data_IF_941168193830
#
_entry.id   IF_941168193830
#
_cell.length_a   1.000
_cell.length_b   1.000
_cell.length_c   1.000
_cell.angle_alpha   90.00
_cell.angle_beta   90.00
_cell.angle_gamma   90.00
#
_symmetry.space_group_name_H-M   'P 1'
#
loop_
_entity.id
_entity.type
_entity.pdbx_description
1 polymer ?
#
# COMPACT_ATOMS: atom_id res chain seq x y z
N UNK A 1 -22.18 32.38 -27.13
CA UNK A 1 -21.62 31.22 -27.87
C UNK A 1 -20.81 31.16 -27.35
N UNK A 2 -20.36 29.92 -26.48
CA UNK A 2 -19.49 29.47 -25.42
C UNK A 2 -18.96 27.96 -26.42
N UNK A 3 -17.74 28.77 -26.73
CA UNK A 3 -16.97 27.30 -27.45
C UNK A 3 -16.64 26.53 -26.50
N UNK A 4 -16.86 25.27 -26.86
CA UNK A 4 -16.72 24.39 -25.99
C UNK A 4 -15.40 23.80 -27.09
N UNK A 5 -14.37 24.03 -26.35
CA UNK A 5 -12.72 22.82 -26.96
C UNK A 5 -12.77 21.95 -26.27
N UNK A 6 -13.10 21.02 -27.13
CA UNK A 6 -12.72 19.23 -26.93
C UNK A 6 -11.70 19.44 -27.29
N UNK A 7 -10.67 18.85 -26.20
CA UNK A 7 -9.63 18.64 -26.63
C UNK A 7 -9.29 17.16 -26.92
N UNK A 8 -9.64 17.09 -28.43
CA UNK A 8 -9.15 15.75 -29.56
C UNK A 8 -7.59 15.79 -29.22
N UNK A 9 -7.23 14.80 -28.33
CA UNK A 9 -5.96 14.01 -28.32
C UNK A 9 -5.66 13.71 -29.23
N UNK A 10 -4.69 13.78 -30.68
CA UNK A 10 -4.46 13.21 -31.58
C UNK A 10 -4.54 11.59 -31.59
N UNK A 11 -5.18 11.23 -32.37
CA UNK A 11 -5.13 9.51 -32.51
C UNK A 11 -3.49 8.90 -31.91
N UNK A 12 -2.48 9.39 -32.83
CA UNK A 12 -0.81 9.18 -32.26
C UNK A 12 -0.84 9.05 -31.44
N UNK A 13 -0.88 10.13 -30.47
CA UNK A 13 -0.83 9.97 -29.12
C UNK A 13 -1.33 9.04 -28.24
N UNK A 14 -3.04 9.39 -28.43
CA UNK A 14 -3.60 7.83 -27.75
C UNK A 14 -3.18 7.04 -27.83
N UNK A 15 -2.42 6.08 -29.04
CA UNK A 15 -2.18 4.68 -29.18
C UNK A 15 -0.63 5.05 -28.58
N UNK A 16 0.14 6.08 -28.78
CA UNK A 16 1.29 5.75 -27.35
C UNK A 16 1.12 5.20 -26.16
N UNK A 17 0.24 6.38 -25.72
CA UNK A 17 -0.02 6.32 -24.27
C UNK A 17 -0.49 4.80 -23.65
N UNK A 18 -1.58 4.55 -24.78
CA UNK A 18 -2.28 3.16 -24.72
C UNK A 18 -0.94 2.21 -24.91
N UNK A 19 -0.11 2.36 -25.42
CA UNK A 19 1.05 1.06 -25.85
C UNK A 19 1.99 0.94 -24.61
N UNK A 20 2.34 2.66 -23.94
CA UNK A 20 3.16 2.38 -22.72
C UNK A 20 2.73 2.01 -21.14
N UNK A 21 1.17 2.20 -21.20
CA UNK A 21 0.28 1.98 -20.15
C UNK A 21 0.32 0.18 -19.94
N UNK A 22 -0.23 -0.60 -20.95
CA UNK A 22 0.18 -1.60 -21.07
C UNK A 22 1.70 -2.32 -20.95
N UNK A 23 2.76 -1.71 -21.08
CA UNK A 23 4.46 -1.91 -20.81
C UNK A 23 4.45 -1.98 -19.25
N UNK A 24 3.67 -0.59 -18.42
CA UNK A 24 4.10 -0.70 -17.01
C UNK A 24 3.12 -1.53 -16.24
N UNK A 25 1.87 -2.06 -16.81
CA UNK A 25 0.88 -2.89 -15.96
C UNK A 25 1.51 -4.61 -15.86
N UNK A 26 2.13 -4.81 -17.28
CA UNK A 26 2.42 -5.95 -17.72
C UNK A 26 4.12 -6.25 -17.19
N UNK A 27 4.51 -5.05 -16.79
CA UNK A 27 5.87 -5.18 -16.57
C UNK A 27 6.33 -5.99 -15.38
N UNK A 28 7.49 -6.82 -15.56
CA UNK A 28 7.80 -7.84 -14.60
C UNK A 28 7.98 -6.81 -13.22
N UNK A 29 8.18 -6.17 -12.69
CA UNK A 29 8.39 -5.31 -11.63
C UNK A 29 6.76 -5.42 -10.77
N UNK A 30 5.91 -4.71 -11.87
CA UNK A 30 4.48 -4.45 -11.62
C UNK A 30 3.91 -5.89 -11.16
N UNK A 31 4.09 -6.79 -12.20
CA UNK A 31 3.28 -7.70 -11.79
C UNK A 31 4.08 -8.61 -10.46
N UNK A 32 5.26 -9.11 -10.07
CA UNK A 32 5.79 -9.03 -8.60
C UNK A 32 5.01 -8.30 -7.75
N UNK A 33 4.74 -6.55 -8.16
CA UNK A 33 4.60 -6.36 -7.08
C UNK A 33 3.09 -6.67 -6.48
N UNK A 34 2.02 -6.58 -7.62
CA UNK A 34 0.68 -6.93 -7.18
C UNK A 34 0.90 -8.26 -6.79
N UNK A 35 1.90 -9.02 -7.03
CA UNK A 35 1.50 -10.80 -6.09
C UNK A 35 2.02 -10.88 -4.78
N UNK A 36 3.20 -9.99 -4.38
CA UNK A 36 3.84 -9.39 -2.93
C UNK A 36 2.49 -8.79 -2.44
N UNK A 37 2.06 -7.87 -2.89
CA UNK A 37 0.47 -7.36 -2.16
C UNK A 37 -0.84 -8.22 -1.71
N UNK A 38 -1.06 -8.93 -3.25
CA UNK A 38 -1.75 -10.24 -2.45
C UNK A 38 -0.97 -10.80 -1.47
N UNK A 39 -0.24 -11.29 -1.63
CA UNK A 39 0.44 -12.10 -0.30
C UNK A 39 0.46 -11.61 1.11
N UNK A 40 0.91 -9.91 1.00
CA UNK A 40 0.51 -9.89 2.06
C UNK A 40 -0.83 -9.49 2.80
N UNK A 41 -1.83 -8.58 1.62
CA UNK A 41 -3.10 -9.13 1.88
C UNK A 41 -3.71 -10.01 2.83
N UNK A 42 -3.56 -11.34 2.23
CA UNK A 42 -3.85 -12.63 2.16
C UNK A 42 -3.29 -12.92 3.75
N UNK A 43 -1.98 -12.85 4.28
CA UNK A 43 -0.90 -13.01 5.33
C UNK A 43 -2.14 -11.78 6.67
N UNK A 44 -2.56 -10.73 6.33
CA UNK A 44 -3.15 -9.76 7.33
C UNK A 44 -4.43 -10.70 7.59
N UNK A 45 -5.52 -10.91 6.60
CA UNK A 45 -6.59 -11.29 6.79
C UNK A 45 -6.94 -12.63 8.01
N UNK A 46 -5.57 -13.09 7.38
CA UNK A 46 -5.57 -14.74 8.29
C UNK A 46 -4.73 -14.79 9.84
N UNK A 47 -4.79 -13.34 10.19
CA UNK A 47 -4.03 -13.04 11.40
C UNK A 47 -5.00 -13.37 12.60
N UNK A 48 -6.06 -13.49 12.39
CA UNK A 48 -7.09 -13.67 13.50
C UNK A 48 -7.04 -15.09 14.46
N UNK A 49 -6.43 -15.27 15.26
CA UNK A 49 -5.96 -16.51 16.60
C UNK A 49 -4.58 -16.66 15.65
N UNK A 50 -4.05 -16.58 15.18
CA UNK A 50 -2.20 -16.75 14.99
C UNK A 50 -1.18 -16.86 15.99
N UNK A 51 -0.32 -17.63 16.20
CA UNK A 51 0.62 -17.25 16.92
C UNK A 51 1.17 -16.28 16.96
N UNK A 52 1.85 -15.96 18.12
CA UNK A 52 2.24 -14.43 17.76
C UNK A 52 3.77 -14.76 17.11
N UNK A 53 4.70 -15.31 17.53
CA UNK A 53 5.77 -15.87 17.18
C UNK A 53 6.32 -16.12 15.64
N UNK A 54 4.78 -16.61 14.67
CA UNK A 54 4.72 -16.85 14.17
C UNK A 54 4.58 -16.00 13.14
N UNK A 55 3.48 -14.84 13.53
CA UNK A 55 2.85 -13.89 13.08
C UNK A 55 3.90 -13.00 12.33
N UNK A 56 5.07 -12.47 14.05
CA UNK A 56 6.13 -11.99 13.70
C UNK A 56 7.44 -12.67 12.85
N UNK A 57 7.27 -13.54 12.69
CA UNK A 57 8.31 -13.98 12.17
C UNK A 57 8.57 -13.99 9.97
N UNK A 58 6.85 -14.31 9.98
CA UNK A 58 6.12 -14.16 8.69
C UNK A 58 6.48 -12.72 8.45
N UNK A 59 5.48 -11.34 9.23
CA UNK A 59 5.53 -10.14 8.77
C UNK A 59 7.10 -9.64 9.01
N UNK A 60 8.38 -9.80 9.28
CA UNK A 60 9.41 -9.72 9.15
C UNK A 60 10.18 -10.41 7.81
N UNK A 61 9.33 -11.04 7.23
CA UNK A 61 9.68 -12.00 5.92
C UNK A 61 9.46 -11.49 4.87
N UNK A 62 7.80 -10.95 4.63
CA UNK A 62 6.71 -10.59 3.89
C UNK A 62 7.69 -9.18 3.69
N UNK A 63 7.63 -8.13 4.76
CA UNK A 63 7.64 -6.83 5.12
C UNK A 63 8.53 -6.06 4.17
N UNK A 64 9.94 -6.59 4.05
CA UNK A 64 11.28 -6.05 3.30
C UNK A 64 11.16 -6.79 2.05
N UNK A 65 10.48 -8.11 1.97
CA UNK A 65 10.09 -7.94 0.20
C UNK A 65 8.74 -6.86 -0.50
N UNK A 66 8.01 -6.94 0.44
CA UNK A 66 6.81 -5.73 -0.03
C UNK A 66 7.30 -4.09 -0.62
N UNK A 67 8.63 -3.82 0.76
CA UNK A 67 9.31 -2.74 0.24
C UNK A 67 10.16 -2.57 -0.29
N UNK A 68 11.22 -3.52 -1.01
CA UNK A 68 11.57 -3.86 -2.28
C UNK A 68 10.71 -3.97 -3.76
N UNK A 69 9.80 -4.70 -3.23
CA UNK A 69 8.73 -4.71 -4.87
C UNK A 69 8.30 -2.97 -5.18
N UNK A 70 7.78 -2.53 -3.61
CA UNK A 70 7.43 -1.30 -4.30
C UNK A 70 8.40 -0.32 -4.78
N UNK A 71 9.23 -0.09 -3.87
CA UNK A 71 10.68 0.81 -4.85
C UNK A 71 11.04 0.51 -6.50
N UNK A 72 10.53 -1.02 -6.73
CA UNK A 72 11.12 -1.32 -8.07
C UNK A 72 10.04 -0.91 -9.21
N UNK A 73 8.00 -0.79 -9.28
CA UNK A 73 7.59 -0.19 -9.55
C UNK A 73 8.10 0.40 -10.58
N UNK A 74 7.93 0.56 -11.87
CA UNK A 74 8.56 1.43 -13.11
C UNK A 74 7.29 2.79 -12.97
N UNK A 75 8.02 3.80 -13.45
CA UNK A 75 7.81 5.43 -13.27
C UNK A 75 6.24 4.87 -14.32
N UNK A 76 5.31 5.60 -13.84
CA UNK A 76 3.97 5.47 -14.59
C UNK A 76 2.91 7.25 -13.89
N UNK A 77 2.50 7.06 -15.31
CA UNK A 77 1.82 8.55 -15.14
C UNK A 77 0.05 8.42 -14.88
N UNK A 78 -0.65 9.72 -14.16
CA UNK A 78 -1.78 9.71 -14.28
C UNK A 78 -3.05 9.37 -14.96
N UNK A 79 -3.60 8.81 -15.84
CA UNK A 79 -4.18 8.64 -17.32
C UNK A 79 -5.91 9.05 -17.16
N UNK A 80 -6.66 8.84 -16.16
CA UNK A 80 -8.23 8.88 -16.02
C UNK A 80 -8.13 10.18 -15.01
N UNK A 81 -9.44 10.81 -15.46
CA UNK A 81 -10.17 11.41 -14.71
C UNK A 81 -10.91 11.52 -13.65
N UNK A 82 -11.13 10.12 -13.01
CA UNK A 82 -12.07 9.73 -12.20
C UNK A 82 -11.24 9.36 -10.90
N UNK A 83 -12.03 9.37 -9.43
CA UNK A 83 -11.22 8.69 -8.69
C UNK A 83 -11.79 7.07 -8.48
N UNK A 84 -10.40 6.31 -8.26
CA UNK A 84 -10.70 5.11 -8.27
C UNK A 84 -11.44 4.48 -7.00
N UNK A 85 -12.24 3.06 -7.26
CA UNK A 85 -12.80 2.78 -6.02
C UNK A 85 -12.43 2.10 -4.84
N UNK A 86 -13.38 2.23 -4.04
CA UNK A 86 -12.36 2.04 -2.46
C UNK A 86 -13.09 0.49 -2.09
N UNK A 87 -12.23 -0.31 -2.23
CA UNK A 87 -12.70 -2.29 -1.78
C UNK A 87 -12.69 -1.76 0.04
N UNK A 88 -11.73 -1.30 0.79
CA UNK A 88 -11.98 -1.46 2.14
C UNK A 88 -12.79 -0.59 3.24
N UNK A 89 -14.15 -1.45 3.74
CA UNK A 89 -14.88 -0.19 4.85
C UNK A 89 -14.37 0.14 5.93
N UNK A 90 -14.61 0.49 6.72
CA UNK A 90 -14.43 1.33 7.70
C UNK A 90 -14.19 -0.51 8.54
N UNK A 91 -15.75 -1.20 8.45
CA UNK A 91 -15.57 -2.58 9.57
C UNK A 91 -14.55 -3.52 9.25
N UNK A 92 -13.80 -3.37 7.46
CA UNK A 92 -13.21 -4.28 6.94
C UNK A 92 -11.54 -3.57 7.95
N UNK A 93 -11.26 -2.63 8.11
CA UNK A 93 -10.09 -1.81 8.48
C UNK A 93 -9.92 -2.29 9.85
N UNK A 94 -11.25 -2.05 10.74
CA UNK A 94 -11.40 -2.15 12.45
C UNK A 94 -10.64 -3.97 12.56
N UNK A 95 -12.23 -4.10 11.65
CA UNK A 95 -11.44 -5.64 12.09
C UNK A 95 -10.20 -6.57 11.85
N UNK A 96 -9.67 -5.74 11.01
CA UNK A 96 -8.35 -6.36 10.73
C UNK A 96 -7.14 -5.96 11.81
N UNK A 97 -7.19 -4.43 11.91
CA UNK A 97 -6.62 -3.75 13.35
C UNK A 97 -6.66 -4.61 14.56
N UNK A 98 -8.02 -4.97 14.95
CA UNK A 98 -8.41 -5.38 16.31
C UNK A 98 -7.80 -7.08 16.15
N UNK A 99 -7.70 -7.58 14.58
CA UNK A 99 -7.16 -9.10 14.87
C UNK A 99 -5.95 -9.52 14.58
N UNK A 100 -4.62 -7.83 14.49
CA UNK A 100 -3.51 -7.92 14.34
C UNK A 100 -3.21 -7.69 16.32
N UNK A 101 -4.08 -6.54 16.81
CA UNK A 101 -3.83 -6.46 18.04
C UNK A 101 -3.84 -7.17 19.22
N UNK A 102 -4.64 -8.05 19.21
CA UNK A 102 -4.95 -9.19 19.64
C UNK A 102 -3.82 -10.68 19.58
N UNK A 103 -3.05 -10.33 18.65
CA UNK A 103 -2.02 -11.40 18.25
C UNK A 103 -0.63 -10.91 19.10
N UNK A 104 -0.50 -9.64 18.51
CA UNK A 104 0.37 -8.89 19.20
C UNK A 104 0.87 -8.62 20.94
N UNK A 105 -0.71 -7.98 21.12
CA UNK A 105 -1.27 -8.08 22.92
C UNK A 105 0.07 -7.09 23.57
N UNK A 106 0.27 -6.56 24.52
CA UNK A 106 1.43 -5.91 25.03
C UNK A 106 2.37 -5.19 24.13
N UNK A 107 2.85 -6.01 23.37
CA UNK A 107 3.84 -5.81 21.89
C UNK A 107 3.51 -5.03 20.70
N UNK A 108 2.29 -4.57 20.45
CA UNK A 108 1.33 -3.75 19.87
C UNK A 108 1.86 -2.44 19.76
N UNK A 109 2.47 -1.72 21.30
CA UNK A 109 2.92 -0.23 20.76
C UNK A 109 4.38 -0.10 20.58
N UNK A 110 4.52 1.01 20.22
CA UNK A 110 5.83 1.30 19.65
C UNK A 110 6.30 2.95 19.95
N UNK A 111 7.55 3.22 20.28
CA UNK A 111 7.90 4.64 20.14
C UNK A 111 8.03 4.89 18.55
N UNK A 112 7.71 6.19 18.06
CA UNK A 112 7.80 6.99 17.09
C UNK A 112 9.10 7.92 17.39
N UNK A 113 10.20 7.52 16.54
CA UNK A 113 11.72 8.28 16.44
C UNK A 113 12.16 9.25 15.69
N UNK A 114 11.27 9.02 14.07
CA UNK A 114 11.67 10.21 13.20
C UNK A 114 10.55 11.50 13.16
N UNK A 115 9.61 11.27 13.67
CA UNK A 115 8.81 12.66 13.47
C UNK A 115 9.35 13.88 13.89
N UNK A 116 9.02 15.37 12.91
CA UNK A 116 9.63 15.99 13.30
C UNK A 116 9.26 16.87 14.48
N UNK A 117 8.11 16.70 14.93
CA UNK A 117 7.56 17.21 16.17
C UNK A 117 8.58 16.78 17.17
N UNK A 118 9.48 15.36 17.52
CA UNK A 118 10.38 15.18 18.55
C UNK A 118 11.38 15.94 18.86
N UNK A 119 11.70 16.77 17.68
CA UNK A 119 12.35 17.77 18.11
C UNK A 119 12.35 19.09 18.84
N UNK A 120 11.12 19.45 19.21
CA UNK A 120 10.20 20.07 19.87
C UNK A 120 9.80 19.65 20.76
N UNK A 121 9.46 18.21 21.09
CA UNK A 121 8.74 17.85 22.39
C UNK A 121 9.52 16.82 23.33
N UNK A 122 9.28 16.80 24.19
CA UNK A 122 10.08 16.02 25.28
C UNK A 122 8.58 14.61 25.68
N UNK A 123 8.01 14.27 24.99
CA UNK A 123 6.76 13.57 25.32
C UNK A 123 6.88 12.48 23.63
N UNK A 124 7.07 11.26 24.05
CA UNK A 124 7.46 10.59 22.65
C UNK A 124 6.19 10.21 21.93
N UNK A 125 5.93 9.98 20.86
CA UNK A 125 4.63 9.81 19.94
C UNK A 125 4.56 8.40 20.65
N UNK A 126 3.28 7.80 20.77
CA UNK A 126 3.11 6.15 21.02
C UNK A 126 2.50 6.21 19.76
N UNK A 127 2.55 5.10 18.93
CA UNK A 127 1.92 4.40 17.84
C UNK A 127 1.34 2.83 17.88
N UNK A 128 1.02 2.22 17.11
CA UNK A 128 0.65 0.76 17.52
C UNK A 128 0.98 0.01 15.84
N UNK A 129 1.58 -1.08 16.27
CA UNK A 129 1.87 -1.80 15.12
C UNK A 129 0.98 -2.40 14.28
N UNK A 130 -0.77 -2.85 14.83
CA UNK A 130 -1.62 -3.14 14.58
C UNK A 130 -2.38 -1.94 13.75
N UNK A 131 -2.25 -0.49 13.82
CA UNK A 131 -2.82 0.54 12.88
C UNK A 131 -1.64 0.44 11.43
N UNK A 132 -0.55 0.63 11.97
CA UNK A 132 0.24 0.56 10.89
C UNK A 132 0.40 -0.16 9.49
N UNK A 133 0.30 -1.67 10.00
CA UNK A 133 -0.37 -2.99 9.09
C UNK A 133 -1.59 -2.96 8.82
N UNK A 134 -2.35 -2.16 9.18
CA UNK A 134 -3.35 -2.02 8.65
C UNK A 134 -3.76 -1.07 7.64
N UNK A 135 -3.22 0.01 8.32
CA UNK A 135 -3.00 1.22 7.36
C UNK A 135 -2.42 0.61 5.62
N UNK A 136 -1.44 -0.52 5.76
CA UNK A 136 -0.73 -0.81 4.81
C UNK A 136 -1.82 -1.73 3.93
N UNK A 137 -2.26 -2.32 4.57
CA UNK A 137 -3.23 -3.31 4.51
C UNK A 137 -4.78 -2.49 3.34
N UNK A 138 -4.82 -1.46 3.74
CA UNK A 138 -5.80 -0.72 3.09
C UNK A 138 -5.47 -0.30 2.04
N UNK A 139 -4.51 0.29 1.91
CA UNK A 139 -3.90 0.69 0.40
C UNK A 139 -3.88 -0.41 -0.32
N UNK A 140 -3.07 -1.38 -0.13
CA UNK A 140 -2.60 -2.47 -0.91
C UNK A 140 -3.95 -3.15 -1.15
N UNK A 141 -5.15 -3.46 -0.72
CA UNK A 141 -6.30 -3.93 -0.52
C UNK A 141 -7.16 -3.35 -1.33
N UNK A 142 -7.29 -2.22 -1.78
CA UNK A 142 -7.70 -1.32 -2.37
C UNK A 142 -6.97 -1.08 -3.72
N UNK A 143 -5.75 -1.20 -3.84
CA UNK A 143 -5.35 -1.10 -4.98
C UNK A 143 -4.89 -2.81 -5.71
N UNK A 144 -5.36 -3.44 -4.90
CA UNK A 144 -5.62 -4.96 -5.59
C UNK A 144 -6.84 -5.00 -6.58
N UNK A 145 -7.82 -4.41 -5.47
CA UNK A 145 -9.57 -4.21 -5.78
C UNK A 145 -9.41 -3.75 -7.26
N UNK A 146 -8.77 -2.80 -7.53
CA UNK A 146 -8.78 -2.12 -8.75
C UNK A 146 -8.12 -2.60 -9.75
N UNK A 147 -6.80 -3.04 -9.83
CA UNK A 147 -6.10 -3.59 -10.37
C UNK A 147 -7.08 -5.03 -10.93
N UNK A 148 -7.73 -5.81 -10.16
CA UNK A 148 -8.06 -6.67 -10.52
C UNK A 148 -9.56 -6.58 -11.75
N UNK A 149 -10.52 -5.44 -11.32
CA UNK A 149 -10.93 -4.78 -12.41
C UNK A 149 -10.18 -5.13 -14.05
N UNK A 150 -9.61 -4.73 -13.93
CA UNK A 150 -8.81 -5.62 -15.50
C UNK A 150 -8.72 -4.46 -16.66
N UNK A 151 -9.43 -3.08 -16.29
CA UNK A 151 -9.21 -2.20 -17.12
C UNK A 151 -7.75 -1.64 -17.40
N UNK A 152 -7.36 -1.57 -18.36
CA UNK A 152 -5.42 -0.98 -18.91
C UNK A 152 -5.39 0.56 -17.83
N UNK A 153 -6.43 1.54 -18.22
CA UNK A 153 -6.49 2.81 -17.65
C UNK A 153 -6.40 2.50 -16.00
N UNK A 154 -7.45 1.93 -15.46
CA UNK A 154 -7.69 1.65 -14.04
C UNK A 154 -6.51 1.50 -13.25
N UNK A 155 -6.55 -0.26 -13.84
CA UNK A 155 -4.80 -0.78 -13.39
C UNK A 155 -3.75 -0.15 -13.37
N UNK A 156 -3.76 1.12 -14.62
CA UNK A 156 -1.95 2.02 -14.92
C UNK A 156 -2.41 2.95 -13.49
N UNK A 157 -3.58 3.38 -12.96
CA UNK A 157 -4.15 4.69 -11.92
C UNK A 157 -3.40 4.12 -10.73
N UNK A 158 -4.45 2.76 -10.62
CA UNK A 158 -4.41 2.40 -9.47
C UNK A 158 -2.94 2.11 -8.51
N UNK A 159 -1.82 1.46 -9.75
CA UNK A 159 -0.36 1.66 -9.88
C UNK A 159 0.46 2.50 -9.00
N UNK A 160 -0.13 4.03 -10.14
CA UNK A 160 0.57 5.04 -9.90
C UNK A 160 0.32 5.60 -8.31
N UNK A 161 -1.37 5.95 -8.29
CA UNK A 161 -1.65 5.89 -6.94
C UNK A 161 -1.21 5.08 -5.34
N UNK A 162 -1.05 4.05 -6.10
CA UNK A 162 -0.02 2.98 -4.66
C UNK A 162 1.22 3.26 -4.04
N UNK A 163 1.97 3.65 -5.67
CA UNK A 163 3.69 4.07 -5.64
C UNK A 163 3.44 5.32 -5.09
N UNK A 164 2.67 6.72 -5.08
CA UNK A 164 2.75 7.84 -4.98
C UNK A 164 2.26 7.53 -3.33
N UNK A 165 1.10 7.09 -2.61
CA UNK A 165 1.05 6.37 -1.40
C UNK A 165 2.15 5.65 -0.80
N UNK A 166 2.75 5.13 -1.39
CA UNK A 166 4.09 4.27 -0.69
C UNK A 166 5.27 5.52 -0.47
N UNK A 167 5.35 6.45 -0.92
CA UNK A 167 5.98 7.19 -1.01
C UNK A 167 6.34 8.23 0.08
N UNK A 168 5.07 8.73 -0.12
CA UNK A 168 4.73 9.42 1.11
C UNK A 168 4.08 9.05 2.63
N UNK A 169 3.43 8.00 2.88
CA UNK A 169 2.77 7.43 3.69
C UNK A 169 2.72 6.07 4.06
N UNK A 170 2.55 4.90 3.46
CA UNK A 170 2.86 3.56 4.16
C UNK A 170 4.20 3.07 4.06
N UNK A 171 4.64 3.67 3.08
CA UNK A 171 6.18 2.86 2.91
C UNK A 171 7.33 3.79 4.34
N UNK A 172 7.08 5.01 5.38
CA UNK A 172 7.51 5.00 5.89
C UNK A 172 6.32 4.35 7.43
N UNK A 173 4.93 4.17 7.43
CA UNK A 173 4.76 2.74 8.25
C UNK A 173 5.05 1.51 8.20
N UNK A 174 5.63 1.28 6.71
CA UNK A 174 6.12 -0.06 6.56
C UNK A 174 7.82 -0.26 7.24
N UNK A 175 8.18 0.97 7.32
CA UNK A 175 9.99 0.86 8.01
C UNK A 175 10.06 1.22 9.38
N UNK A 176 9.02 1.63 9.86
CA UNK A 176 8.84 1.66 11.53
C UNK A 176 7.97 0.33 12.09
N UNK A 177 6.73 -0.41 11.20
CA UNK A 177 5.94 -1.76 11.43
C UNK A 177 7.52 -2.79 11.35
N UNK A 178 8.61 -3.03 10.73
CA UNK A 178 9.72 -3.58 10.22
C UNK A 178 10.61 -3.61 11.43
N UNK A 179 11.11 -2.02 11.84
CA UNK A 179 11.42 -1.77 12.77
C UNK A 179 11.21 -2.68 14.20
N UNK A 180 9.75 -2.01 14.76
CA UNK A 180 9.49 -2.67 16.08
C UNK A 180 9.28 -3.98 16.45
N UNK A 181 8.88 -4.47 15.22
CA UNK A 181 8.55 -5.88 15.00
C UNK A 181 10.30 -6.76 15.22
N UNK A 182 11.58 -6.19 14.69
CA UNK A 182 12.51 -6.99 14.84
C UNK A 182 13.43 -6.67 16.25
N UNK A 183 12.81 -5.51 17.01
CA UNK A 183 13.15 -5.40 18.55
C UNK A 183 12.39 -6.65 19.54
N UNK A 184 11.69 -7.26 18.53
CA UNK A 184 11.04 -8.43 19.62
C UNK A 184 11.46 -9.51 19.22
N UNK A 185 12.50 -10.29 18.11
CA UNK A 185 12.79 -11.33 18.39
C UNK A 185 14.29 -11.25 18.89
#
# INVERSE_FOLDING_TARGET
MIYFFTFFLPLQLKFKVMEHTSQVIFDKNSIEFVTVAAEYCGFIERSRGAERNAFVDTALKILPLLYLKATLIPECEMIGEDDLEVFVTEDDYECVQYAIAQVLGPQDDYLEVFHPDMAYSDTPIKKSISEDLADIYQDLKDFIGVFQLGMNTTMNDSLYVCKEHFAEYWGQRLVNTMRALHCEV
#
